data_IF_807681887305
#
_entry.id   IF_807681887305
#
_cell.length_a   1.000
_cell.length_b   1.000
_cell.length_c   1.000
_cell.angle_alpha   90.00
_cell.angle_beta   90.00
_cell.angle_gamma   90.00
#
_symmetry.space_group_name_H-M   'P 1'
#
loop_
_entity.id
_entity.type
_entity.pdbx_description
1 polymer ?
#
# COMPACT_ATOMS: atom_id res chain seq x y z
N UNK A 1 -24.21 -24.50 -7.92
CA UNK A 1 -23.72 -24.24 -6.70
C UNK A 1 -22.49 -23.65 -6.70
N UNK A 2 -21.69 -22.63 -6.98
CA UNK A 2 -20.72 -22.42 -7.09
C UNK A 2 -20.34 -20.62 -6.34
N UNK A 3 -20.65 -20.55 -4.85
CA UNK A 3 -20.79 -19.37 -4.16
C UNK A 3 -18.63 -18.76 -4.00
N UNK A 4 -18.00 -19.59 -3.47
CA UNK A 4 -17.07 -19.05 -3.15
C UNK A 4 -16.22 -18.46 -3.20
N UNK A 5 -16.17 -17.84 -5.01
CA UNK A 5 -15.29 -17.33 -5.51
C UNK A 5 -16.24 -15.75 -5.76
N UNK A 6 -16.93 -15.52 -5.63
CA UNK A 6 -18.00 -14.14 -5.80
C UNK A 6 -17.47 -13.61 -4.24
N UNK A 7 -17.38 -14.45 -3.06
CA UNK A 7 -17.44 -13.62 -1.88
C UNK A 7 -16.32 -13.08 -1.86
N UNK A 8 -15.15 -12.97 -2.21
CA UNK A 8 -13.81 -12.82 -2.35
C UNK A 8 -13.71 -11.96 -3.39
N UNK A 9 -14.03 -11.56 -4.57
CA UNK A 9 -14.22 -10.85 -5.42
C UNK A 9 -15.04 -9.53 -5.08
N UNK A 10 -16.14 -9.73 -4.46
CA UNK A 10 -17.23 -8.82 -3.69
C UNK A 10 -16.46 -8.22 -2.93
N UNK A 11 -15.72 -8.50 -1.82
CA UNK A 11 -15.00 -7.68 -0.67
C UNK A 11 -13.75 -7.22 -1.22
N UNK A 12 -12.68 -7.85 -1.98
CA UNK A 12 -11.76 -7.43 -2.80
C UNK A 12 -12.52 -5.71 -3.31
N UNK A 13 -13.15 -5.76 -4.22
CA UNK A 13 -13.40 -4.96 -4.85
C UNK A 13 -14.39 -4.02 -4.31
N UNK A 14 -14.94 -4.23 -2.82
CA UNK A 14 -14.98 -2.90 -2.07
C UNK A 14 -14.07 -2.40 -1.57
N UNK A 15 -13.50 -3.40 -0.73
CA UNK A 15 -12.03 -2.79 -0.56
C UNK A 15 -11.18 -2.00 -1.62
N UNK A 16 -11.15 -2.03 -3.02
CA UNK A 16 -10.39 -1.09 -3.58
C UNK A 16 -10.93 -0.12 -4.31
N UNK A 17 -12.28 0.15 -4.21
CA UNK A 17 -12.58 1.37 -4.03
C UNK A 17 -12.74 2.11 -2.94
N UNK A 18 -12.66 1.66 -1.51
CA UNK A 18 -12.61 2.10 -0.19
C UNK A 18 -11.28 2.93 0.05
N UNK A 19 -10.23 1.76 -0.53
CA UNK A 19 -8.97 2.69 -0.91
C UNK A 19 -8.75 3.56 -1.84
N UNK A 20 -9.42 3.77 -3.13
CA UNK A 20 -9.36 4.68 -3.68
C UNK A 20 -9.90 6.31 -3.27
N UNK A 21 -10.85 5.62 -2.55
CA UNK A 21 -12.00 6.97 -2.04
C UNK A 21 -10.96 7.74 -0.55
N UNK A 22 -10.53 6.34 -0.35
CA UNK A 22 -9.26 6.95 0.76
C UNK A 22 -8.23 7.97 0.36
N UNK A 23 -7.54 7.49 -0.63
CA UNK A 23 -6.35 8.11 -1.24
C UNK A 23 -6.89 9.59 -1.84
N UNK A 24 -8.25 9.44 -2.16
CA UNK A 24 -9.00 10.69 -2.39
C UNK A 24 -9.11 11.78 -1.59
N UNK A 25 -9.21 11.14 -0.30
CA UNK A 25 -9.72 11.77 1.15
C UNK A 25 -8.37 12.75 1.81
N UNK A 26 -7.43 12.00 1.78
CA UNK A 26 -5.92 11.90 1.94
C UNK A 26 -5.24 13.45 0.99
N UNK A 27 -5.65 13.63 -0.29
CA UNK A 27 -4.71 13.94 -0.81
C UNK A 27 -5.72 15.55 -0.42
N UNK A 28 -7.12 15.66 -0.54
CA UNK A 28 -8.38 16.85 0.25
C UNK A 28 -8.02 17.40 1.49
N UNK A 29 -7.11 16.50 2.25
CA UNK A 29 -6.07 16.73 3.16
C UNK A 29 -4.65 17.15 3.40
N UNK A 30 -4.07 17.36 1.91
CA UNK A 30 -2.84 18.24 1.84
C UNK A 30 -1.99 17.46 2.63
N UNK A 31 -2.03 16.30 3.35
CA UNK A 31 -0.89 15.51 3.64
C UNK A 31 -0.12 14.92 2.76
N UNK A 32 -0.39 14.51 1.43
CA UNK A 32 0.14 13.79 0.88
C UNK A 32 0.57 14.86 -0.66
N UNK A 33 1.69 14.61 -1.53
CA UNK A 33 2.32 15.27 -2.52
C UNK A 33 1.85 14.73 -3.92
N UNK A 34 1.12 15.63 -4.78
CA UNK A 34 0.14 14.72 -5.81
C UNK A 34 1.46 13.72 -6.62
N UNK A 35 2.34 13.51 -6.52
CA UNK A 35 3.46 12.78 -6.80
C UNK A 35 3.07 11.18 -5.95
N UNK A 36 2.80 11.19 -4.78
CA UNK A 36 2.32 10.37 -3.65
C UNK A 36 0.94 9.71 -4.05
N UNK A 37 0.22 10.61 -4.28
CA UNK A 37 -1.40 10.53 -4.52
C UNK A 37 -1.28 9.62 -5.97
N UNK A 38 -0.21 10.32 -7.14
CA UNK A 38 -0.72 9.56 -8.59
C UNK A 38 -0.11 8.21 -7.74
N UNK A 39 0.82 7.62 -7.26
CA UNK A 39 1.44 6.34 -6.97
C UNK A 39 0.41 5.53 -6.48
N UNK A 40 -0.40 6.24 -5.09
CA UNK A 40 -1.19 5.46 -4.50
C UNK A 40 -2.29 4.95 -5.20
N UNK A 41 -2.84 6.35 -6.15
CA UNK A 41 -3.88 5.90 -6.95
C UNK A 41 -3.48 4.81 -8.44
N UNK A 42 -2.69 4.68 -8.98
CA UNK A 42 -1.85 4.16 -9.74
C UNK A 42 -2.01 2.40 -9.52
N UNK A 43 -1.42 2.55 -8.17
CA UNK A 43 -1.46 0.77 -7.12
C UNK A 43 -3.08 0.53 -6.93
N UNK A 44 -3.88 1.59 -6.48
CA UNK A 44 -5.32 0.56 -5.88
C UNK A 44 -5.53 0.33 -7.03
N UNK A 45 -5.19 1.22 -8.61
CA UNK A 45 -6.26 0.91 -10.01
C UNK A 45 -5.80 -0.45 -10.44
N UNK A 46 -4.43 -0.97 -10.19
CA UNK A 46 -3.82 -2.31 -10.54
C UNK A 46 -4.38 -3.09 -9.61
N UNK A 47 -4.32 -2.78 -8.61
CA UNK A 47 -5.41 -3.87 -7.41
C UNK A 47 -6.63 -4.47 -7.94
N UNK A 48 -7.41 -3.20 -8.22
CA UNK A 48 -8.68 -3.40 -8.66
C UNK A 48 -9.00 -3.90 -9.79
N UNK A 49 -7.84 -3.59 -10.79
CA UNK A 49 -8.19 -4.58 -12.34
C UNK A 49 -7.82 -5.99 -12.28
N UNK A 50 -7.06 -6.53 -11.15
CA UNK A 50 -6.47 -7.80 -10.78
C UNK A 50 -7.48 -8.06 -10.17
N UNK A 51 -8.13 -7.45 -9.21
CA UNK A 51 -9.49 -8.21 -8.32
C UNK A 51 -10.53 -8.67 -9.81
N UNK A 52 -10.88 -7.43 -10.12
CA UNK A 52 -11.78 -7.61 -11.32
C UNK A 52 -11.45 -9.17 -11.97
N UNK A 53 -10.74 -8.84 -12.97
CA UNK A 53 -9.71 -9.81 -13.98
C UNK A 53 -8.85 -10.49 -13.37
N UNK A 54 -9.33 -11.93 -12.31
CA UNK A 54 -7.88 -12.51 -11.67
C UNK A 54 -7.20 -13.81 -12.94
N UNK A 55 -7.82 -13.69 -13.88
CA UNK A 55 -7.57 -14.08 -15.37
C UNK A 55 -6.28 -13.59 -15.53
N UNK A 56 -5.79 -12.38 -15.63
CA UNK A 56 -4.30 -11.73 -15.78
C UNK A 56 -3.81 -12.63 -15.16
N UNK A 57 -4.09 -12.79 -13.70
CA UNK A 57 -2.63 -13.93 -13.27
C UNK A 57 -2.48 -15.20 -13.61
N UNK A 58 -3.54 -15.71 -14.23
CA UNK A 58 -2.50 -17.19 -14.81
C UNK A 58 -1.68 -17.31 -15.15
N UNK A 59 -1.03 -17.02 -16.14
CA UNK A 59 0.14 -17.31 -16.59
C UNK A 59 0.78 -16.91 -15.78
N UNK A 60 1.10 -16.33 -14.61
CA UNK A 60 1.83 -16.12 -13.64
C UNK A 60 1.90 -16.95 -12.69
N UNK A 61 0.88 -17.22 -12.42
CA UNK A 61 0.56 -18.21 -10.78
C UNK A 61 1.12 -19.87 -11.90
N UNK A 62 0.54 -20.39 -12.74
CA UNK A 62 0.96 -21.01 -13.34
C UNK A 62 2.79 -21.14 -13.79
N UNK A 63 3.50 -20.02 -13.86
CA UNK A 63 4.91 -20.23 -13.79
C UNK A 63 5.94 -20.04 -12.55
N UNK A 64 4.79 -20.10 -11.13
CA UNK A 64 5.07 -19.78 -9.95
C UNK A 64 4.98 -21.05 -9.57
N UNK A 65 3.95 -21.73 -9.94
CA UNK A 65 3.43 -23.25 -9.72
C UNK A 65 2.92 -23.76 -8.51
N UNK A 66 2.25 -21.85 -8.19
CA UNK A 66 1.33 -22.18 -6.67
C UNK A 66 0.01 -22.71 -7.71
N UNK A 67 -0.51 -23.57 -6.61
CA UNK A 67 -1.84 -24.17 -6.84
C UNK A 67 -2.97 -23.31 -6.72
N UNK A 68 -3.22 -22.19 -6.01
CA UNK A 68 -4.20 -21.24 -6.32
C UNK A 68 -3.54 -19.88 -6.41
N UNK A 69 -4.19 -18.98 -7.14
CA UNK A 69 -4.24 -17.45 -7.16
C UNK A 69 -4.18 -16.85 -5.95
N UNK A 70 -4.87 -17.19 -4.95
CA UNK A 70 -5.23 -16.91 -3.38
C UNK A 70 -3.97 -17.03 -2.76
N UNK A 71 -2.97 -18.09 -3.27
CA UNK A 71 -1.78 -17.93 -2.36
C UNK A 71 -0.79 -17.16 -2.62
N UNK A 72 -1.06 -16.92 -4.19
CA UNK A 72 -0.34 -15.71 -4.76
C UNK A 72 -0.46 -14.32 -4.31
N UNK A 73 -2.09 -13.99 -3.89
CA UNK A 73 -2.02 -12.81 -3.46
C UNK A 73 -1.72 -12.49 -2.43
N UNK A 74 -1.99 -13.49 -1.01
CA UNK A 74 -1.41 -13.58 0.05
C UNK A 74 0.02 -13.24 0.54
N UNK A 75 0.80 -13.57 -0.44
CA UNK A 75 2.34 -13.54 -0.69
C UNK A 75 2.60 -11.98 -1.47
N UNK A 76 2.20 -12.00 -2.37
CA UNK A 76 2.02 -10.12 -2.36
C UNK A 76 1.60 -9.35 -1.43
N UNK A 77 0.34 -9.54 -0.82
CA UNK A 77 -0.08 -8.53 0.31
C UNK A 77 0.91 -8.40 0.97
N UNK A 78 1.49 -9.62 1.97
CA UNK A 78 2.64 -9.53 2.92
C UNK A 78 3.83 -8.89 2.38
N UNK A 79 3.87 -9.17 1.07
CA UNK A 79 5.26 -8.51 0.56
C UNK A 79 5.17 -6.84 0.60
N UNK A 80 4.24 -6.63 0.31
CA UNK A 80 3.64 -5.20 0.10
C UNK A 80 3.58 -4.60 1.78
N UNK A 81 2.77 -5.49 2.31
CA UNK A 81 2.78 -4.81 3.60
C UNK A 81 4.46 -4.95 4.95
N UNK A 82 4.95 -5.71 4.60
CA UNK A 82 6.52 -5.79 4.89
C UNK A 82 7.05 -4.56 4.60
N UNK A 83 7.28 -4.63 2.98
CA UNK A 83 7.86 -3.31 2.05
C UNK A 83 7.23 -1.95 2.69
N UNK A 84 6.11 -2.03 2.86
CA UNK A 84 5.47 -0.20 3.48
C UNK A 84 5.57 -0.36 4.87
N UNK A 85 5.71 -1.22 5.41
CA UNK A 85 5.91 -1.07 6.63
C UNK A 85 7.34 -0.64 7.73
N UNK A 86 8.60 -1.18 6.81
CA UNK A 86 9.93 -1.25 6.59
C UNK A 86 10.50 0.17 6.22
N UNK A 87 9.49 0.49 5.14
CA UNK A 87 9.76 1.72 4.32
C UNK A 87 9.11 3.18 5.61
N UNK A 88 8.04 2.97 5.88
CA UNK A 88 7.47 4.29 7.33
C UNK A 88 8.63 3.95 8.33
N UNK A 89 9.35 2.47 8.64
CA UNK A 89 9.72 2.50 10.04
C UNK A 89 11.33 3.24 9.85
N UNK A 90 11.93 2.96 8.20
CA UNK A 90 12.55 4.00 7.84
C UNK A 90 12.70 5.31 8.09
N UNK A 91 11.67 6.10 7.14
CA UNK A 91 10.60 7.09 7.40
C UNK A 91 10.95 7.64 8.74
N UNK A 92 10.59 7.09 9.61
CA UNK A 92 10.21 7.43 10.84
C UNK A 92 11.35 7.84 11.87
N UNK A 93 12.29 6.46 12.03
CA UNK A 93 13.72 6.67 11.92
C UNK A 93 14.54 8.01 11.29
N UNK A 94 14.34 8.45 10.37
CA UNK A 94 14.92 9.36 9.72
C UNK A 94 14.69 10.62 10.03
N UNK A 95 13.29 10.86 10.30
CA UNK A 95 12.57 12.30 10.88
C UNK A 95 12.91 12.56 12.67
N UNK A 96 13.42 11.13 13.62
CA UNK A 96 13.64 11.28 14.56
C UNK A 96 15.20 11.68 14.57
N UNK A 97 15.65 11.04 13.61
CA UNK A 97 17.00 11.64 13.52
C UNK A 97 17.23 13.46 13.50
N UNK A 98 16.05 13.93 12.09
CA UNK A 98 16.57 15.39 12.01
C UNK A 98 15.51 16.13 13.57
N UNK A 99 14.59 15.14 14.22
CA UNK A 99 14.17 16.37 15.34
C UNK A 99 15.56 16.84 16.25
N UNK A 100 15.95 15.19 16.46
CA UNK A 100 17.10 15.11 17.98
C UNK A 100 18.26 16.22 17.25
N UNK A 101 19.00 16.67 15.75
CA UNK A 101 19.58 17.55 15.52
C UNK A 101 19.09 18.96 15.56
N UNK A 102 17.58 18.90 15.50
CA UNK A 102 17.36 20.41 15.40
C UNK A 102 17.22 20.81 17.34
N UNK A 103 16.70 19.95 17.66
CA UNK A 103 16.77 20.25 19.21
C UNK A 103 17.64 20.73 19.69
N UNK A 104 19.41 20.06 19.05
CA UNK A 104 20.53 19.77 19.50
C UNK A 104 20.86 21.10 19.07
N UNK A 105 20.42 21.85 17.88
CA UNK A 105 20.85 23.05 17.60
C UNK A 105 20.06 23.86 18.94
N UNK A 106 19.03 24.06 18.58
CA UNK A 106 18.16 25.60 19.46
C UNK A 106 18.57 24.94 20.90
N UNK A 107 18.88 24.11 21.41
CA UNK A 107 19.73 24.08 22.82
C UNK A 107 20.73 24.75 22.99
N UNK A 108 21.88 24.59 22.04
CA UNK A 108 23.28 24.91 21.71
C UNK A 108 23.16 26.96 21.51
N UNK A 109 22.16 27.25 20.74
CA UNK A 109 22.07 28.62 20.39
C UNK A 109 21.48 28.77 21.88
N UNK A 110 20.28 28.70 22.52
CA UNK A 110 19.34 29.03 23.86
C UNK A 110 20.40 29.10 25.26
N UNK A 111 21.70 28.24 24.38
CA UNK A 111 22.51 28.07 26.10
C UNK A 111 23.40 29.52 26.01
N UNK A 112 23.51 29.98 25.09
CA UNK A 112 24.92 31.13 24.61
C UNK A 112 24.59 31.87 25.21
#
# INVERSE_FOLDING_TARGET
MAPDILGIQIVGTLFGVFMLYYTFLNLKRREMTAKEYGAWTFLWAAFLLVAIFPQILDPIVRSLSLARTMDFFIILGFMFLFGTSFYTYLLVRKNQKRIEEIVRKVALEKGK
#
